data_IF_372391700004
#
_entry.id   IF_372391700004
#
_cell.length_a   1.000
_cell.length_b   1.000
_cell.length_c   1.000
_cell.angle_alpha   90.00
_cell.angle_beta   90.00
_cell.angle_gamma   90.00
#
_symmetry.space_group_name_H-M   'P 1'
#
loop_
_entity.id
_entity.type
_entity.pdbx_description
1 polymer ?
#
# COMPACT_ATOMS: atom_id res chain seq x y z
N UNK A 1 21.43 -12.31 -1.00
CA UNK A 1 22.14 -11.35 -1.58
C UNK A 1 20.98 -10.10 -1.23
N UNK A 2 21.52 -8.36 -1.14
CA UNK A 2 20.90 -7.58 -1.01
C UNK A 2 20.19 -7.13 -2.44
N UNK A 3 19.27 -6.62 -2.77
CA UNK A 3 18.93 -6.24 -4.31
C UNK A 3 19.70 -4.84 -4.21
N UNK A 4 19.95 -4.33 -5.65
CA UNK A 4 20.94 -3.24 -6.76
C UNK A 4 19.44 -1.78 -5.79
N UNK A 5 18.27 -2.14 -6.06
CA UNK A 5 17.45 -0.89 -5.34
C UNK A 5 17.44 -1.01 -3.89
N UNK A 6 17.25 -2.17 -2.71
CA UNK A 6 16.95 -2.10 -1.32
C UNK A 6 18.70 -0.90 -1.02
N UNK A 7 19.99 -1.57 -2.06
CA UNK A 7 21.64 -1.17 -1.58
C UNK A 7 21.23 0.72 -1.53
N UNK A 8 20.49 0.68 -2.71
CA UNK A 8 20.38 2.32 -2.81
C UNK A 8 18.93 2.97 -2.00
N UNK A 9 18.06 2.55 -1.48
CA UNK A 9 17.67 2.81 -0.38
C UNK A 9 18.00 3.48 0.67
N UNK A 10 18.79 2.13 1.04
CA UNK A 10 19.44 2.05 2.25
C UNK A 10 20.93 3.48 2.58
N UNK A 11 21.70 3.96 1.41
CA UNK A 11 22.82 4.44 1.09
C UNK A 11 21.86 6.21 0.95
N UNK A 12 20.31 5.86 0.18
CA UNK A 12 19.66 7.45 0.12
C UNK A 12 19.52 7.43 1.89
N UNK A 13 18.80 7.26 2.57
CA UNK A 13 17.86 7.28 3.44
C UNK A 13 19.31 7.53 4.53
N UNK A 14 20.47 6.68 4.33
CA UNK A 14 21.55 7.50 5.09
C UNK A 14 21.91 9.03 5.04
N UNK A 15 22.08 9.27 3.84
CA UNK A 15 22.08 10.49 3.57
C UNK A 15 21.17 11.47 3.90
N UNK A 16 20.22 11.29 3.88
CA UNK A 16 18.71 11.80 4.76
C UNK A 16 18.98 12.23 6.19
N UNK A 17 19.30 10.86 6.56
CA UNK A 17 19.50 10.66 8.18
C UNK A 17 20.24 12.62 8.80
N UNK A 18 21.76 12.20 7.64
CA UNK A 18 22.59 13.40 8.07
C UNK A 18 22.00 14.34 7.57
N UNK A 19 21.05 14.79 7.08
CA UNK A 19 20.69 16.04 6.30
C UNK A 19 20.32 16.99 7.26
N UNK A 20 19.56 16.31 8.14
CA UNK A 20 18.72 16.92 9.59
C UNK A 20 17.46 17.37 8.66
N UNK A 21 16.75 17.02 7.79
CA UNK A 21 15.81 17.44 7.18
C UNK A 21 14.31 17.14 7.98
N UNK A 22 13.83 17.89 8.16
CA UNK A 22 12.72 18.18 9.29
C UNK A 22 11.43 17.45 8.43
N UNK A 23 11.20 17.49 7.25
CA UNK A 23 10.70 17.40 6.80
C UNK A 23 9.52 16.09 6.30
N UNK A 24 10.59 15.18 6.54
CA UNK A 24 10.20 13.53 6.42
C UNK A 24 11.53 13.39 7.14
N UNK A 25 11.22 11.95 8.69
CA UNK A 25 11.65 11.01 9.31
C UNK A 25 11.49 9.25 8.57
N UNK A 26 12.46 9.34 8.31
CA UNK A 26 12.26 7.38 7.73
C UNK A 26 13.30 6.81 8.23
N UNK A 27 12.96 5.23 8.52
CA UNK A 27 13.48 4.69 9.14
C UNK A 27 13.05 2.84 8.21
N UNK A 28 14.41 2.50 7.94
CA UNK A 28 13.85 0.80 7.36
C UNK A 28 13.79 0.30 9.10
N UNK A 29 12.97 -0.94 8.69
CA UNK A 29 12.78 -1.76 10.22
C UNK A 29 14.00 -3.25 10.32
N UNK A 30 14.50 -3.45 11.45
CA UNK A 30 15.82 -4.24 11.60
C UNK A 30 15.06 -5.61 10.81
N UNK A 31 14.31 -6.21 11.52
CA UNK A 31 13.90 -7.22 10.64
C UNK A 31 13.74 -7.32 9.63
N UNK A 32 13.51 -6.46 8.47
CA UNK A 32 12.86 -6.38 7.47
C UNK A 32 13.38 -5.42 6.45
N UNK A 33 14.31 -5.15 5.38
CA UNK A 33 14.75 -4.09 5.03
C UNK A 33 13.47 -3.75 3.40
N UNK A 34 12.64 -4.25 3.45
CA UNK A 34 11.55 -4.05 2.40
C UNK A 34 10.36 -3.11 2.98
N UNK A 35 10.61 -3.28 4.80
CA UNK A 35 9.42 -2.14 5.31
C UNK A 35 9.94 -0.56 6.34
N UNK A 36 9.68 0.17 5.79
CA UNK A 36 10.17 1.28 6.05
C UNK A 36 9.10 2.31 6.60
N UNK A 37 9.23 2.33 7.99
CA UNK A 37 8.49 3.67 9.22
C UNK A 37 8.76 5.11 8.42
N UNK A 38 7.82 5.76 8.31
CA UNK A 38 8.20 6.88 7.96
C UNK A 38 7.24 7.87 8.69
N UNK A 39 7.43 9.07 8.98
CA UNK A 39 6.52 10.30 9.18
C UNK A 39 6.99 11.26 8.14
N UNK A 40 5.65 11.75 7.78
CA UNK A 40 5.70 13.18 7.10
C UNK A 40 5.04 14.18 7.74
N UNK A 41 6.12 15.43 7.69
CA UNK A 41 5.89 16.82 9.05
C UNK A 41 5.36 18.25 8.20
N UNK A 42 4.55 18.17 7.62
CA UNK A 42 4.31 19.36 6.90
C UNK A 42 3.70 20.60 8.15
N UNK A 43 3.49 21.63 7.26
CA UNK A 43 2.68 22.96 8.40
C UNK A 43 1.33 22.49 8.80
N UNK A 44 0.62 22.05 8.03
CA UNK A 44 -0.37 21.66 8.16
C UNK A 44 -0.47 20.17 8.80
N UNK A 45 0.13 19.31 8.77
CA UNK A 45 -0.45 17.72 8.68
C UNK A 45 0.95 16.91 9.17
N UNK A 46 0.94 15.83 9.97
CA UNK A 46 1.89 15.19 10.86
C UNK A 46 1.54 13.44 10.36
N UNK A 47 2.00 12.82 9.27
CA UNK A 47 0.88 11.69 9.02
C UNK A 47 2.46 10.47 8.94
N UNK A 48 1.74 9.50 9.78
CA UNK A 48 2.65 8.38 10.31
C UNK A 48 2.27 7.41 9.74
N UNK A 49 3.52 6.42 9.10
CA UNK A 49 3.13 5.08 8.29
C UNK A 49 4.10 3.99 7.82
N UNK A 50 3.88 3.12 7.12
CA UNK A 50 4.64 2.46 6.67
C UNK A 50 4.67 1.83 5.35
N UNK A 51 6.04 2.23 4.86
CA UNK A 51 6.35 1.29 2.96
C UNK A 51 6.80 0.54 3.19
N UNK A 52 5.71 -0.64 2.62
CA UNK A 52 6.78 -2.17 1.81
C UNK A 52 7.16 -1.92 0.18
N UNK A 53 8.78 -1.83 0.06
CA UNK A 53 9.09 -1.81 -0.78
C UNK A 53 9.88 -2.78 -1.34
N UNK A 54 9.26 -3.73 -2.12
CA UNK A 54 9.95 -4.72 -2.79
C UNK A 54 9.10 -5.03 -4.06
N UNK A 55 9.33 -6.38 -4.85
CA UNK A 55 9.43 -6.54 -6.59
C UNK A 55 10.38 -7.19 -6.46
N UNK A 56 10.72 -6.69 -8.07
CA UNK A 56 11.94 -6.78 -9.00
C UNK A 56 12.78 -5.39 -9.15
N UNK A 57 14.06 -5.55 -8.93
CA UNK A 57 14.95 -4.45 -9.22
C UNK A 57 14.40 -3.36 -10.41
N UNK A 58 13.78 -3.51 -11.68
CA UNK A 58 13.55 -2.97 -12.46
C UNK A 58 11.79 -2.26 -12.55
N UNK A 59 11.00 -3.30 -11.35
CA UNK A 59 9.42 -2.58 -11.07
C UNK A 59 9.36 -3.32 -9.62
N UNK A 60 9.94 -2.00 -8.97
CA UNK A 60 9.19 -2.56 -7.51
C UNK A 60 7.98 -2.35 -7.01
N UNK A 61 7.76 -2.76 -6.43
CA UNK A 61 6.15 -2.86 -6.20
C UNK A 61 6.16 -1.90 -4.62
N UNK A 62 5.22 -1.21 -4.63
CA UNK A 62 4.97 -0.10 -3.40
C UNK A 62 3.57 0.01 -2.69
N UNK A 63 3.91 -0.18 -2.00
CA UNK A 63 2.56 -0.19 -0.90
C UNK A 63 2.72 0.65 0.06
N UNK A 64 1.94 1.75 0.83
CA UNK A 64 2.07 2.24 1.74
C UNK A 64 0.59 1.52 2.90
N UNK A 65 1.10 1.75 4.46
CA UNK A 65 0.20 1.96 5.05
C UNK A 65 -0.20 3.37 5.93
N UNK A 66 -0.88 4.23 5.64
CA UNK A 66 -0.87 4.93 6.84
C UNK A 66 -1.53 4.52 8.08
N UNK A 67 -1.55 5.31 9.21
CA UNK A 67 -1.79 4.90 10.75
C UNK A 67 -2.52 6.42 11.16
N UNK A 68 -1.93 7.70 11.09
CA UNK A 68 -3.25 8.68 11.19
C UNK A 68 -3.89 9.07 10.07
N UNK A 69 -5.16 9.19 10.77
CA UNK A 69 -6.22 9.80 10.55
C UNK A 69 -6.02 11.18 9.57
N UNK A 70 -6.30 11.15 8.51
CA UNK A 70 -5.91 12.24 7.11
C UNK A 70 -6.77 11.92 6.06
N UNK A 71 -7.39 13.15 4.93
CA UNK A 71 -7.60 12.54 3.81
C UNK A 71 -7.35 12.47 2.78
N UNK A 72 -5.56 12.53 2.57
CA UNK A 72 -4.93 12.44 1.50
C UNK A 72 -5.15 10.25 1.34
N UNK A 73 -4.82 9.38 2.62
CA UNK A 73 -4.35 8.31 2.38
C UNK A 73 -5.29 7.57 3.68
N UNK A 74 -6.44 6.82 3.28
CA UNK A 74 -7.04 6.35 4.41
C UNK A 74 -6.58 5.76 5.52
N UNK A 75 -6.93 5.61 6.64
CA UNK A 75 -6.12 5.27 7.82
C UNK A 75 -6.33 3.54 7.81
N UNK A 76 -5.32 3.43 8.35
CA UNK A 76 -5.15 1.47 8.28
C UNK A 76 -5.26 0.50 7.11
N UNK A 77 -5.73 1.63 6.04
CA UNK A 77 -5.59 0.65 4.35
C UNK A 77 -4.19 0.71 4.27
N UNK A 78 -4.05 -0.36 3.22
CA UNK A 78 -2.79 -0.17 2.09
C UNK A 78 -3.61 0.59 1.25
N UNK A 79 -2.42 1.47 0.39
CA UNK A 79 -2.37 2.53 -0.71
C UNK A 79 -1.22 1.86 -1.35
N UNK A 80 -1.88 1.29 -2.81
CA UNK A 80 -1.08 0.68 -3.45
C UNK A 80 -0.24 2.05 -4.37
N UNK A 81 0.90 2.67 -4.02
CA UNK A 81 1.79 3.74 -4.75
C UNK A 81 2.90 3.24 -5.63
N UNK A 82 3.13 1.33 -6.48
CA UNK A 82 3.62 1.23 -7.29
C UNK A 82 3.48 2.01 -8.61
N UNK A 83 2.82 2.46 -8.66
CA UNK A 83 2.73 3.89 -10.11
C UNK A 83 4.16 4.73 -9.62
N UNK A 84 3.75 5.32 -8.88
CA UNK A 84 5.45 5.96 -8.10
C UNK A 84 6.75 5.42 -8.08
N UNK A 85 6.61 3.93 -8.40
CA UNK A 85 8.21 3.35 -8.91
C UNK A 85 8.89 3.92 -9.46
N UNK A 86 8.60 4.63 -11.05
CA UNK A 86 9.24 5.24 -11.87
C UNK A 86 10.13 6.24 -11.17
N UNK A 87 9.57 7.14 -10.53
CA UNK A 87 10.50 8.14 -9.14
C UNK A 87 10.60 7.78 -8.71
N UNK A 88 10.86 6.86 -7.94
CA UNK A 88 11.73 5.94 -6.72
C UNK A 88 12.85 5.50 -7.84
N UNK A 89 12.76 4.67 -8.82
CA UNK A 89 13.78 4.19 -9.78
C UNK A 89 14.32 5.82 -10.20
N UNK A 90 14.25 6.76 -10.73
CA UNK A 90 14.71 7.55 -11.51
C UNK A 90 15.69 8.64 -10.49
N UNK A 91 14.72 9.18 -9.48
CA UNK A 91 15.06 10.02 -8.66
C UNK A 91 15.84 9.69 -6.75
N UNK A 92 15.14 8.35 -6.95
CA UNK A 92 15.61 8.06 -5.51
C UNK A 92 14.96 8.04 -4.32
N UNK A 93 14.86 8.09 -2.98
CA UNK A 93 14.04 7.61 -1.88
C UNK A 93 13.68 9.16 -1.76
N UNK A 94 14.81 9.85 -1.88
CA UNK A 94 13.95 11.46 -1.72
C UNK A 94 12.93 12.39 -2.55
N UNK A 95 13.35 12.00 -3.80
CA UNK A 95 12.48 12.24 -4.38
C UNK A 95 10.81 11.25 -4.69
N UNK A 96 10.82 10.63 -4.47
CA UNK A 96 9.71 9.37 -3.58
C UNK A 96 8.94 10.34 -2.65
N UNK A 97 9.86 10.42 -1.48
CA UNK A 97 9.32 11.23 -0.52
C UNK A 97 9.08 12.75 -0.60
N UNK A 98 9.81 13.22 -1.25
CA UNK A 98 9.25 15.46 -1.73
C UNK A 98 7.75 14.71 -2.68
N UNK A 99 7.37 13.55 -3.53
CA UNK A 99 6.35 13.48 -4.27
C UNK A 99 5.01 13.39 -3.00
N UNK A 100 5.24 12.61 -2.10
CA UNK A 100 4.53 12.04 -0.75
C UNK A 100 4.24 13.70 -0.15
N UNK A 101 5.37 14.62 0.26
CA UNK A 101 5.25 15.54 0.59
C UNK A 101 4.00 16.61 -0.38
N UNK A 102 4.36 16.34 -1.16
CA UNK A 102 3.39 17.24 -2.23
C UNK A 102 1.67 16.98 -2.61
N UNK A 103 1.57 15.52 -2.45
CA UNK A 103 0.26 15.38 -2.33
C UNK A 103 0.09 15.32 -1.48
N UNK A 104 0.50 15.17 0.04
CA UNK A 104 -0.11 15.75 1.53
C UNK A 104 -0.33 17.30 1.62
N UNK A 105 0.35 18.57 0.95
CA UNK A 105 0.46 19.43 1.07
C UNK A 105 -0.90 20.41 0.08
N UNK A 106 -1.08 19.15 -0.60
CA UNK A 106 -2.38 19.36 -1.95
C UNK A 106 -3.91 18.89 -1.33
N UNK A 107 -3.49 18.06 0.14
CA UNK A 107 -4.68 17.46 0.59
C UNK A 107 -5.24 18.23 2.02
N UNK A 108 -6.73 18.66 2.24
CA UNK A 108 -7.14 18.91 3.62
C UNK A 108 -7.08 18.26 4.25
N UNK A 109 -6.68 19.03 5.54
CA UNK A 109 -6.04 18.43 6.50
C UNK A 109 -7.58 17.71 7.89
N UNK A 110 -7.35 16.85 8.33
CA UNK A 110 -8.29 15.88 9.64
C UNK A 110 -7.92 16.91 11.21
N UNK A 111 -8.46 18.25 11.50
CA UNK A 111 -8.24 18.45 13.02
C UNK A 111 -7.04 19.35 13.18
N UNK A 112 -6.47 19.15 11.60
CA UNK A 112 -4.87 20.29 12.05
C UNK A 112 -4.25 19.33 12.77
N UNK A 113 -2.83 19.87 12.17
CA UNK A 113 -1.32 19.30 12.56
C UNK A 113 -1.68 18.98 14.40
N UNK A 114 -2.05 19.64 15.44
CA UNK A 114 -1.82 19.23 16.70
C UNK A 114 -2.64 17.95 16.92
N UNK A 115 -4.12 17.86 15.86
CA UNK A 115 -4.77 16.80 16.28
C UNK A 115 -3.95 15.24 15.78
N UNK A 116 -3.38 15.69 14.59
CA UNK A 116 -2.58 14.25 14.02
C UNK A 116 -1.28 14.07 14.95
N UNK A 117 -0.60 14.83 15.68
CA UNK A 117 0.50 14.75 16.07
C UNK A 117 0.19 13.96 17.40
N UNK A 118 -0.67 14.55 18.04
CA UNK A 118 -1.70 13.88 19.79
C UNK A 118 -1.87 12.17 19.15
N UNK A 119 -3.00 12.12 17.88
CA UNK A 119 -2.72 11.01 17.56
C UNK A 119 -1.98 10.02 17.60
N UNK A 120 -0.68 10.25 17.07
CA UNK A 120 0.32 9.82 17.06
C UNK A 120 1.31 9.32 17.64
N UNK A 121 1.45 10.07 18.70
CA UNK A 121 1.53 10.11 20.34
C UNK A 121 0.84 9.38 21.33
N UNK A 122 -0.70 8.90 20.89
CA UNK A 122 -1.17 8.63 21.98
C UNK A 122 -1.88 7.13 21.52
N UNK A 123 -2.02 6.85 20.38
CA UNK A 123 -2.75 5.95 19.40
C UNK A 123 -1.79 5.11 19.00
N UNK A 124 -0.79 5.47 18.51
CA UNK A 124 0.31 4.42 17.63
C UNK A 124 1.42 4.28 18.77
N UNK A 125 1.41 2.75 19.32
CA UNK A 125 2.39 2.65 20.38
C UNK A 125 3.93 2.53 19.86
N UNK A 126 3.95 2.15 18.74
CA UNK A 126 5.08 1.95 18.12
C UNK A 126 6.06 3.45 17.53
N UNK A 127 5.07 4.02 17.45
CA UNK A 127 5.49 5.42 17.13
C UNK A 127 7.18 5.88 17.82
N UNK A 128 6.82 6.12 19.52
CA UNK A 128 8.05 6.22 20.09
C UNK A 128 9.25 5.49 19.90
N UNK A 129 8.71 4.39 20.02
CA UNK A 129 10.44 3.49 19.31
C UNK A 129 10.73 3.70 18.32
N UNK A 130 10.30 4.12 16.98
CA UNK A 130 10.68 4.46 15.66
C UNK A 130 11.44 5.25 15.40
N UNK A 131 10.66 6.53 16.24
CA UNK A 131 10.58 8.52 16.26
C UNK A 131 11.22 9.25 17.56
N UNK A 132 11.57 9.06 18.14
CA UNK A 132 11.59 9.03 19.65
C UNK A 132 11.68 10.93 19.63
N UNK A 133 12.83 11.41 18.76
CA UNK A 133 12.88 12.88 18.88
C UNK A 133 11.56 13.55 18.65
N UNK A 134 10.64 12.93 17.40
CA UNK A 134 9.73 13.54 17.12
C UNK A 134 8.36 13.36 18.55
N UNK A 135 8.46 12.14 18.73
CA UNK A 135 7.60 11.93 20.00
C UNK A 135 7.72 13.10 21.21
N UNK A 136 9.40 13.31 21.37
CA UNK A 136 10.00 14.54 22.71
C UNK A 136 9.77 16.10 21.99
N UNK A 137 9.31 15.93 20.88
CA UNK A 137 9.32 17.72 20.52
C UNK A 137 7.72 17.99 20.71
N UNK A 138 6.72 17.43 20.79
CA UNK A 138 5.59 17.85 20.80
C UNK A 138 4.98 16.96 22.34
N UNK A 139 4.19 17.93 23.16
CA UNK A 139 3.87 17.57 24.06
C UNK A 139 1.75 17.68 24.28
N UNK A 140 1.32 16.44 24.09
CA UNK A 140 -0.27 16.90 23.74
C UNK A 140 -0.87 17.94 25.14
N UNK A 141 -1.17 18.77 24.88
CA UNK A 141 -2.88 19.37 26.08
C UNK A 141 -3.83 18.51 26.46
N UNK A 142 -4.00 18.84 27.22
CA UNK A 142 -5.89 18.22 27.73
C UNK A 142 -6.64 18.30 26.62
N UNK A 143 -6.57 19.70 26.29
CA UNK A 143 -7.51 19.61 25.17
C UNK A 143 -7.30 18.63 23.50
N UNK A 144 -5.64 18.65 23.23
CA UNK A 144 -5.93 17.62 22.19
C UNK A 144 -6.23 16.24 22.62
N UNK A 145 -6.23 16.03 23.93
CA UNK A 145 -6.49 14.01 24.35
C UNK A 145 -8.10 14.42 23.90
N UNK A 146 -9.10 15.34 24.39
CA UNK A 146 -10.23 15.36 24.39
C UNK A 146 -10.50 15.60 22.66
N UNK A 147 -10.18 16.25 21.95
CA UNK A 147 -10.21 15.76 20.12
C UNK A 147 -10.27 14.58 19.72
N UNK A 148 -8.73 13.76 20.29
CA UNK A 148 -8.60 12.45 19.82
C UNK A 148 -10.26 11.81 20.32
N UNK A 149 -10.23 11.87 21.61
CA UNK A 149 -11.17 11.14 21.82
C UNK A 149 -12.47 11.06 21.42
N UNK A 150 -12.78 12.32 20.99
CA UNK A 150 -13.91 12.86 20.20
C UNK A 150 -13.90 12.07 18.92
N UNK A 151 -12.87 12.40 18.47
CA UNK A 151 -12.99 11.15 16.69
C UNK A 151 -13.09 9.78 16.95
N UNK A 152 -12.31 9.20 18.23
CA UNK A 152 -12.61 7.93 18.37
C UNK A 152 -14.49 7.34 18.38
N UNK A 153 -14.59 8.14 19.39
CA UNK A 153 -15.85 8.23 19.60
C UNK A 153 -16.88 8.27 18.46
N UNK A 154 -16.69 9.24 17.79
CA UNK A 154 -17.30 9.78 15.95
C UNK A 154 -17.47 8.33 15.61
N UNK A 155 -16.16 7.82 15.09
CA UNK A 155 -16.12 6.28 14.06
C UNK A 155 -16.62 5.54 14.47
N UNK A 156 -16.88 5.20 15.80
CA UNK A 156 -17.11 3.76 16.58
C UNK A 156 -18.27 3.74 16.29
N UNK A 157 -19.32 5.39 16.17
CA UNK A 157 -20.81 5.34 16.18
C UNK A 157 -21.42 5.04 14.64
N UNK A 158 -20.31 5.31 13.68
CA UNK A 158 -20.61 4.99 11.85
C UNK A 158 -20.09 3.77 11.32
N UNK A 159 -19.56 2.60 12.55
CA UNK A 159 -19.97 1.11 12.43
C UNK A 159 -20.85 0.39 12.27
N UNK A 160 -22.04 0.95 12.88
CA UNK A 160 -23.00 0.42 12.24
C UNK A 160 -23.75 0.72 11.15
N UNK A 161 -24.10 -0.33 10.07
CA UNK A 161 -24.38 -0.18 9.10
C UNK A 161 -25.77 -0.36 8.98
N UNK A 162 -26.98 1.04 9.26
CA UNK A 162 -28.00 0.87 8.50
C UNK A 162 -27.84 0.27 7.39
N UNK A 163 -28.03 -1.07 7.19
CA UNK A 163 -28.69 -1.79 5.83
C UNK A 163 -29.79 -0.46 5.39
N UNK A 164 -29.26 -0.06 4.48
CA UNK A 164 -30.33 0.61 3.18
C UNK A 164 -30.67 -0.59 2.51
N UNK A 165 -31.22 -1.04 2.41
CA UNK A 165 -32.14 -2.12 1.94
C UNK A 165 -31.71 -1.61 0.26
N UNK A 166 -30.95 -1.87 -0.12
CA UNK A 166 -30.91 -1.37 -1.99
C UNK A 166 -31.57 -2.62 -2.46
N UNK A 167 -32.82 -2.52 -2.91
CA UNK A 167 -34.02 -3.06 -3.41
C UNK A 167 -33.12 -2.57 -5.57
N UNK A 168 -33.13 -3.76 -5.89
CA UNK A 168 -32.82 -3.69 -7.60
C UNK A 168 -34.48 -4.09 -7.91
N UNK A 169 -34.68 -2.96 -8.32
CA UNK A 169 -35.55 -2.60 -9.12
C UNK A 169 -34.86 -3.27 -10.79
N UNK A 170 -35.59 -4.02 -11.02
CA UNK A 170 -35.49 -4.57 -12.37
C UNK A 170 -35.21 -3.43 -13.63
N UNK A 171 -33.85 -4.14 -14.17
CA UNK A 171 -33.70 -2.93 -15.45
C UNK A 171 -32.65 -4.26 -16.16
N UNK A 172 -33.07 -4.95 -17.27
CA UNK A 172 -32.88 -5.74 -18.22
C UNK A 172 -31.32 -5.86 -18.20
N UNK A 173 -30.92 -6.60 -19.11
CA UNK A 173 -29.87 -7.89 -19.08
C UNK A 173 -28.79 -7.08 -20.42
N UNK A 174 -28.06 -6.48 -19.89
CA UNK A 174 -26.73 -5.89 -21.16
C UNK A 174 -25.95 -4.60 -20.25
N UNK A 175 -25.02 -5.40 -19.50
CA UNK A 175 -23.87 -4.39 -18.37
C UNK A 175 -22.65 -5.48 -18.23
N UNK A 176 -22.37 -6.54 -19.18
CA UNK A 176 -21.05 -7.35 -18.57
C UNK A 176 -19.98 -6.08 -18.54
N UNK A 177 -19.92 -5.65 -16.89
CA UNK A 177 -18.41 -5.02 -16.64
C UNK A 177 -18.17 -5.75 -15.51
N UNK A 178 -17.03 -6.89 -15.61
CA UNK A 178 -16.37 -7.79 -14.56
C UNK A 178 -15.94 -6.85 -13.40
N UNK A 179 -16.59 -6.71 -12.11
CA UNK A 179 -15.74 -6.63 -11.31
C UNK A 179 -14.83 -7.72 -10.10
N UNK A 180 -14.07 -8.32 -10.63
CA UNK A 180 -13.18 -9.19 -9.99
C UNK A 180 -13.11 -8.75 -8.34
N UNK A 181 -14.12 -9.64 -7.37
CA UNK A 181 -14.69 -10.28 -6.10
C UNK A 181 -14.17 -11.68 -5.89
N UNK A 182 -12.76 -11.83 -5.74
CA UNK A 182 -12.91 -13.63 -4.92
C UNK A 182 -12.94 -13.29 -3.57
N UNK A 183 -13.71 -13.41 -2.93
CA UNK A 183 -14.42 -13.96 -1.49
C UNK A 183 -14.39 -15.62 -2.13
N UNK A 184 -13.48 -15.86 -1.77
CA UNK A 184 -13.31 -17.66 -1.81
C UNK A 184 -14.19 -18.34 -0.62
N UNK A 185 -15.30 -18.77 -0.75
CA UNK A 185 -15.82 -19.49 0.21
C UNK A 185 -17.27 -20.57 -0.92
N UNK A 186 -16.29 -21.64 -0.44
CA UNK A 186 -17.06 -22.54 -1.54
C UNK A 186 -17.80 -22.95 -1.31
N UNK A 187 -19.15 -23.66 -2.36
CA UNK A 187 -20.07 -24.86 -2.05
C UNK A 187 -20.85 -25.31 -3.32
N UNK A 188 -20.29 -26.10 -3.92
CA UNK A 188 -21.01 -26.68 -4.80
C UNK A 188 -22.22 -26.45 -5.39
N UNK A 189 -22.26 -26.36 -6.83
CA UNK A 189 -23.15 -26.91 -7.50
C UNK A 189 -23.05 -27.93 -8.81
N UNK A 190 -23.19 -28.95 -8.50
CA UNK A 190 -22.77 -30.07 -9.69
C UNK A 190 -24.12 -29.72 -11.39
N UNK A 191 -23.07 -29.96 -12.43
CA UNK A 191 -23.81 -30.62 -13.42
C UNK A 191 -25.29 -30.51 -13.84
N UNK A 192 -25.41 -30.15 -14.92
CA UNK A 192 -27.34 -30.31 -15.88
C UNK A 192 -26.37 -30.70 -17.23
N UNK A 193 -26.63 -31.41 -17.91
CA UNK A 193 -26.29 -32.55 -18.91
C UNK A 193 -27.79 -31.20 -20.48
N UNK A 194 -26.69 -31.62 -21.71
CA UNK A 194 -27.99 -31.54 -22.55
C UNK A 194 -26.94 -32.40 -23.73
N UNK A 195 -26.99 -33.37 -24.48
CA UNK A 195 -26.92 -34.23 -25.46
C UNK A 195 -27.24 -33.66 -26.74
N UNK A 196 -26.69 -34.26 -27.45
CA UNK A 196 -27.14 -34.51 -28.96
C UNK A 196 -26.02 -34.77 -30.48
N UNK A 197 -25.78 -36.21 -30.52
CA UNK A 197 -25.22 -37.04 -31.42
C UNK A 197 -24.17 -36.29 -32.30
N UNK A 198 -22.88 -36.86 -32.66
CA UNK A 198 -22.36 -37.93 -33.45
C UNK A 198 -21.40 -37.60 -33.86
N UNK A 199 -20.48 -38.14 -34.92
CA UNK A 199 -20.21 -39.68 -35.13
C UNK A 199 -18.90 -40.21 -34.97
N UNK A 200 -18.52 -41.72 -34.63
CA UNK A 200 -17.23 -42.44 -34.69
C UNK A 200 -15.76 -42.03 -34.79
N UNK A 201 -14.66 -42.92 -34.55
CA UNK A 201 -13.87 -43.30 -34.66
C UNK A 201 -12.72 -43.20 -35.42
N UNK A 202 -11.25 -42.84 -35.24
CA UNK A 202 -10.30 -43.97 -35.84
C UNK A 202 -8.89 -43.60 -34.49
N UNK A 203 -8.38 -44.54 -34.59
CA UNK A 203 -7.12 -44.55 -33.70
C UNK A 203 -5.84 -43.82 -34.02
N UNK A 204 -5.00 -43.32 -33.59
CA UNK A 204 -3.56 -42.89 -33.96
C UNK A 204 -2.29 -42.61 -32.73
N UNK A 205 -1.83 -43.53 -32.66
CA UNK A 205 -0.74 -43.94 -31.90
C UNK A 205 0.42 -42.73 -32.81
N UNK A 206 0.68 -41.57 -31.75
CA UNK A 206 2.66 -41.23 -32.10
C UNK A 206 3.52 -40.38 -30.78
N UNK A 207 4.13 -41.17 -29.90
CA UNK A 207 5.43 -40.60 -29.52
C UNK A 207 5.66 -39.54 -29.39
N UNK A 208 6.03 -39.09 -27.85
CA UNK A 208 6.69 -37.85 -27.67
C UNK A 208 8.25 -38.04 -28.00
N UNK A 209 8.72 -37.33 -28.78
CA UNK A 209 10.11 -37.25 -29.34
C UNK A 209 10.61 -35.57 -29.16
N UNK A 210 11.97 -36.32 -28.40
CA UNK A 210 12.85 -35.39 -27.91
C UNK A 210 13.85 -34.13 -28.32
N UNK A 211 14.13 -33.37 -28.06
CA UNK A 211 15.02 -32.47 -28.35
C UNK A 211 16.23 -32.14 -29.62
N UNK A 212 15.52 -30.75 -29.63
CA UNK A 212 17.04 -30.16 -30.63
C UNK A 212 17.06 -28.73 -30.30
N UNK A 213 18.31 -28.45 -29.44
CA UNK A 213 19.25 -27.87 -29.49
C UNK A 213 20.37 -28.12 -30.59
N UNK A 214 20.66 -26.76 -31.12
CA UNK A 214 21.32 -26.29 -32.09
C UNK A 214 21.36 -24.67 -32.92
N UNK A 215 22.18 -24.19 -31.82
CA UNK A 215 22.69 -22.67 -33.02
C UNK A 215 23.95 -22.28 -32.54
N UNK A 216 25.15 -23.08 -33.34
CA UNK A 216 26.33 -22.63 -33.90
C UNK A 216 26.75 -22.58 -34.63
N UNK A 217 27.31 -21.40 -35.79
CA UNK A 217 27.98 -20.53 -35.58
C UNK A 217 28.43 -19.17 -36.46
N UNK A 218 28.72 -17.84 -35.70
CA UNK A 218 29.04 -16.97 -36.45
C UNK A 218 30.22 -16.35 -36.51
N UNK A 219 31.40 -15.60 -37.04
CA UNK A 219 32.59 -15.46 -36.96
C UNK A 219 33.62 -16.78 -37.10
N UNK A 220 34.73 -16.45 -37.92
CA UNK A 220 35.62 -15.42 -38.79
C UNK A 220 36.29 -15.68 -39.60
#
# INVERSE_FOLDING_TARGET
MISPVTRRLLRDWKRLWHQQNTRYHIRPQDSNLHLWNFALTSKEAEIYGVFFIGGSDTEPIIVMRGFTPNHCFPANKNVNLTHLAPILLTQGLSGFLDQLYRMLDHTSTVGGIRFMQTWNRLMIKDFKAHFPELHASFSPEPQDYALVQQSINSTAKHDHPLQSGFKFRDLSPLSDTIACDNDDKGKDTKRRKLDVSGTAATEGERESDSDTELHRKRRA
#
